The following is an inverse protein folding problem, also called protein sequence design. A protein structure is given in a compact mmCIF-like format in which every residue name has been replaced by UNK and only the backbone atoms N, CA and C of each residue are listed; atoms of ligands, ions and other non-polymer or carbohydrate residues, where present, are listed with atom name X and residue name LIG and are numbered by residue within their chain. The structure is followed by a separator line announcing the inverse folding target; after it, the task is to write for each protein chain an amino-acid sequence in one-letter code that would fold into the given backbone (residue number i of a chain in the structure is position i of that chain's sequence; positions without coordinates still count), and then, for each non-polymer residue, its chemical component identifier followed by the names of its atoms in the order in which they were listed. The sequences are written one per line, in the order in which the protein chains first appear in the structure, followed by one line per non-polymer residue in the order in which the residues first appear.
data_IF_251659680990
#
_entry.id   IF_251659680990
#
_cell.length_a   1.000
_cell.length_b   1.000
_cell.length_c   1.000
_cell.angle_alpha   90.00
_cell.angle_beta   90.00
_cell.angle_gamma   90.00
#
_symmetry.space_group_name_H-M   'P 1'
#
loop_
_entity.id
_entity.type
_entity.pdbx_description
1 polymer ?
#
# COMPACT_ATOMS: atom_id res chain seq x y z
N UNK A 1 -38.39 -14.22 -40.51
CA UNK A 1 -36.93 -14.29 -40.27
C UNK A 1 -36.35 -12.56 -40.53
N UNK A 2 -35.99 -11.97 -39.45
CA UNK A 2 -35.72 -11.11 -39.48
C UNK A 2 -34.17 -10.76 -39.13
N UNK A 3 -33.56 -9.92 -40.43
CA UNK A 3 -32.28 -9.91 -40.70
C UNK A 3 -31.70 -8.74 -40.14
N UNK A 4 -31.10 -8.41 -38.82
CA UNK A 4 -30.71 -7.48 -38.12
C UNK A 4 -29.46 -6.73 -38.70
N UNK A 5 -29.70 -5.46 -39.42
CA UNK A 5 -28.34 -5.05 -40.16
C UNK A 5 -27.58 -4.42 -38.94
N UNK A 6 -26.23 -4.42 -39.34
CA UNK A 6 -25.53 -4.30 -38.21
C UNK A 6 -25.55 -2.80 -36.91
N UNK A 7 -25.48 -2.79 -36.62
CA UNK A 7 -26.25 -1.60 -35.77
C UNK A 7 -24.97 -0.57 -35.01
N UNK A 8 -23.81 -0.96 -35.97
CA UNK A 8 -22.38 -0.10 -35.46
C UNK A 8 -21.63 0.16 -36.64
N UNK A 9 -22.27 -0.52 -38.05
CA UNK A 9 -20.74 -0.23 -39.20
C UNK A 9 -21.25 0.86 -40.08
N UNK A 10 -21.93 2.17 -39.33
CA UNK A 10 -21.86 2.92 -40.54
C UNK A 10 -20.51 3.41 -40.98
N UNK A 11 -20.34 4.15 -41.78
CA UNK A 11 -18.53 4.76 -42.29
C UNK A 11 -18.81 5.86 -41.57
N UNK A 12 -20.30 6.45 -41.15
CA UNK A 12 -20.45 8.06 -40.33
C UNK A 12 -19.65 7.87 -39.08
N UNK A 13 -20.25 6.98 -38.75
CA UNK A 13 -20.32 6.36 -37.17
C UNK A 13 -19.37 6.43 -36.82
N UNK A 14 -18.10 5.69 -37.68
CA UNK A 14 -17.08 5.33 -37.59
C UNK A 14 -16.25 6.53 -37.31
N UNK A 15 -16.46 7.33 -38.05
CA UNK A 15 -15.63 8.27 -38.33
C UNK A 15 -16.03 9.61 -37.17
N UNK A 16 -16.91 9.70 -37.07
CA UNK A 16 -17.53 10.49 -35.11
C UNK A 16 -16.67 9.78 -34.22
N UNK A 17 -16.60 8.62 -34.36
CA UNK A 17 -15.86 7.58 -32.86
C UNK A 17 -14.74 8.15 -33.01
N UNK A 18 -13.69 8.01 -34.00
CA UNK A 18 -12.25 8.13 -34.53
C UNK A 18 -12.00 9.61 -33.58
N UNK A 19 -12.67 10.91 -34.63
CA UNK A 19 -12.74 12.42 -34.15
C UNK A 19 -12.90 12.10 -32.67
N UNK A 20 -13.68 11.81 -31.97
CA UNK A 20 -13.85 11.95 -30.94
C UNK A 20 -12.41 11.39 -29.93
N UNK A 21 -12.39 10.28 -30.35
CA UNK A 21 -11.33 9.45 -29.72
C UNK A 21 -9.83 10.22 -29.72
N UNK A 22 -9.69 10.95 -31.18
CA UNK A 22 -8.61 11.76 -30.92
C UNK A 22 -8.76 13.42 -30.23
N UNK A 23 -9.62 13.69 -30.17
CA UNK A 23 -9.94 14.94 -29.58
C UNK A 23 -9.60 14.63 -28.05
N UNK A 24 -10.09 13.21 -26.96
CA UNK A 24 -10.02 12.20 -25.76
C UNK A 24 -8.71 12.29 -25.62
N UNK A 25 -7.76 11.90 -26.78
CA UNK A 25 -6.28 11.99 -26.73
C UNK A 25 -5.73 13.17 -26.79
N UNK A 26 -5.69 14.71 -27.30
CA UNK A 26 -5.59 15.49 -26.95
C UNK A 26 -5.51 15.82 -25.54
N UNK A 27 -6.85 16.10 -25.22
CA UNK A 27 -7.83 16.29 -23.57
C UNK A 27 -6.24 15.73 -22.59
N UNK A 28 -6.03 14.44 -23.04
CA UNK A 28 -5.34 13.79 -21.86
C UNK A 28 -4.10 14.55 -21.52
N UNK A 29 -3.63 14.25 -22.80
CA UNK A 29 -2.07 14.84 -23.17
C UNK A 29 -1.74 16.37 -22.61
N UNK A 30 -3.06 17.23 -23.19
CA UNK A 30 -3.06 18.70 -22.36
C UNK A 30 -3.19 18.83 -20.87
N UNK A 31 -3.77 17.37 -20.54
CA UNK A 31 -3.44 17.61 -18.35
C UNK A 31 -2.82 16.79 -17.95
N UNK A 32 -1.86 16.32 -18.58
CA UNK A 32 -0.47 15.46 -18.49
C UNK A 32 0.30 16.99 -18.75
N UNK A 33 0.36 17.78 -19.68
CA UNK A 33 1.38 19.37 -19.77
C UNK A 33 1.56 19.75 -18.51
N UNK A 34 -0.31 20.32 -18.31
CA UNK A 34 -0.55 21.09 -17.08
C UNK A 34 0.19 20.65 -15.93
N UNK A 35 0.06 19.28 -15.66
CA UNK A 35 0.29 18.80 -14.24
C UNK A 35 2.11 18.62 -14.56
N UNK A 36 2.53 18.62 -15.39
CA UNK A 36 3.93 18.81 -15.67
C UNK A 36 4.51 20.16 -15.25
N UNK A 37 4.08 21.27 -16.02
CA UNK A 37 4.21 22.73 -15.53
C UNK A 37 4.00 22.92 -13.76
N UNK A 38 2.94 22.40 -13.44
CA UNK A 38 2.73 23.01 -12.14
C UNK A 38 3.81 22.30 -10.87
N UNK A 39 4.17 20.99 -11.47
CA UNK A 39 5.34 20.42 -10.90
C UNK A 39 6.68 21.44 -10.33
N UNK A 40 6.47 21.75 -12.52
CA UNK A 40 8.06 22.41 -12.66
C UNK A 40 8.13 23.63 -11.58
N UNK A 41 6.74 24.29 -11.68
CA UNK A 41 6.37 26.15 -10.73
C UNK A 41 6.84 25.51 -9.29
N UNK A 42 6.24 24.22 -8.77
CA UNK A 42 6.65 23.47 -7.30
C UNK A 42 7.77 23.30 -7.55
N UNK A 43 8.66 22.86 -8.20
CA UNK A 43 10.01 22.65 -7.41
C UNK A 43 10.80 23.89 -7.59
N UNK A 44 10.57 25.06 -8.58
CA UNK A 44 10.83 26.12 -8.55
C UNK A 44 10.92 27.16 -7.35
N UNK A 45 10.07 26.74 -6.86
CA UNK A 45 9.45 27.05 -5.54
C UNK A 45 10.51 26.13 -4.00
N UNK A 46 10.72 25.65 -4.60
CA UNK A 46 11.60 24.77 -3.39
C UNK A 46 10.41 24.04 -2.76
N UNK A 47 9.15 23.65 -3.68
CA UNK A 47 8.38 22.56 -2.38
C UNK A 47 8.63 21.24 -2.44
N UNK A 48 8.67 20.86 -1.21
CA UNK A 48 8.78 19.15 -1.08
C UNK A 48 7.33 18.30 -2.19
N UNK A 49 7.56 17.51 -3.11
CA UNK A 49 6.42 16.72 -3.32
C UNK A 49 6.44 15.65 -2.92
N UNK A 50 5.36 15.49 -2.28
CA UNK A 50 4.43 13.32 -2.62
C UNK A 50 4.28 13.53 -0.75
N UNK A 51 4.69 12.50 -0.35
CA UNK A 51 4.04 12.56 1.17
C UNK A 51 5.16 13.16 2.06
N UNK A 52 4.54 13.78 3.40
CA UNK A 52 5.50 14.29 4.26
C UNK A 52 6.48 13.17 5.00
N UNK A 53 7.69 13.00 5.31
CA UNK A 53 8.40 12.06 5.77
C UNK A 53 7.61 12.39 7.40
N UNK A 54 7.98 10.79 8.26
CA UNK A 54 7.57 10.45 9.48
C UNK A 54 8.23 11.02 10.28
N UNK A 55 9.60 11.19 10.26
CA UNK A 55 10.30 12.18 11.32
C UNK A 55 10.84 13.21 10.13
N UNK A 56 10.92 14.43 11.45
CA UNK A 56 11.86 15.42 10.50
C UNK A 56 13.44 15.30 10.57
N UNK A 57 14.19 16.15 9.69
CA UNK A 57 15.56 15.96 8.81
C UNK A 57 16.16 16.33 10.91
N UNK A 58 15.95 16.71 11.17
CA UNK A 58 16.84 16.91 12.79
C UNK A 58 16.35 15.77 14.01
N UNK A 59 15.29 14.95 13.57
CA UNK A 59 14.91 13.62 14.53
C UNK A 59 15.76 12.66 13.73
N UNK A 60 15.50 12.52 12.52
CA UNK A 60 16.39 11.76 11.68
C UNK A 60 17.32 11.72 11.89
N UNK A 61 18.67 12.67 12.06
CA UNK A 61 19.91 12.86 12.23
C UNK A 61 20.32 12.11 14.16
N UNK A 62 19.60 12.92 14.83
CA UNK A 62 19.90 12.27 16.29
C UNK A 62 19.27 11.09 16.04
N UNK A 63 18.23 10.21 15.50
CA UNK A 63 17.84 8.95 15.52
C UNK A 63 19.80 7.81 14.99
N UNK A 64 20.12 9.00 14.29
CA UNK A 64 21.54 7.88 13.39
C UNK A 64 22.59 8.07 14.46
N UNK A 65 22.35 9.34 14.97
CA UNK A 65 23.47 9.41 15.97
C UNK A 65 23.38 8.51 16.91
N UNK A 66 22.01 8.44 17.45
CA UNK A 66 22.10 7.79 18.87
C UNK A 66 21.89 6.15 18.62
N UNK A 67 21.87 5.84 17.32
CA UNK A 67 22.02 4.39 16.92
C UNK A 67 23.94 4.23 17.08
N UNK A 68 24.51 5.04 16.37
CA UNK A 68 25.99 4.78 16.22
C UNK A 68 26.42 5.03 17.60
N UNK A 69 26.20 5.55 18.96
CA UNK A 69 26.14 5.61 20.16
C UNK A 69 25.70 4.19 20.88
N UNK A 70 24.98 3.39 19.65
CA UNK A 70 24.54 1.83 20.05
C UNK A 70 23.38 1.64 20.95
N UNK A 71 22.34 2.93 20.79
CA UNK A 71 21.10 2.64 21.04
C UNK A 71 19.75 1.30 19.87
N UNK A 72 19.45 0.67 20.42
CA UNK A 72 18.49 -0.18 20.30
C UNK A 72 17.27 0.00 18.97
N UNK A 73 17.27 0.33 18.10
CA UNK A 73 15.83 0.34 16.57
C UNK A 73 14.73 0.35 17.71
N UNK A 74 14.34 -0.68 18.36
CA UNK A 74 13.14 -0.74 18.95
C UNK A 74 13.06 0.18 19.74
N UNK A 75 14.00 0.81 20.81
CA UNK A 75 14.00 1.96 21.49
C UNK A 75 14.03 2.98 20.86
N UNK A 76 14.71 3.85 19.87
CA UNK A 76 14.11 4.85 18.80
C UNK A 76 13.40 4.80 18.36
N UNK A 77 11.91 3.58 17.93
CA UNK A 77 11.10 3.93 17.52
C UNK A 77 10.13 4.15 18.91
N UNK A 78 10.23 3.75 19.98
CA UNK A 78 9.37 4.05 20.90
C UNK A 78 9.73 5.41 21.11
N UNK A 79 10.38 5.93 21.39
CA UNK A 79 10.89 7.61 21.47
C UNK A 79 10.30 8.49 20.55
N UNK A 80 10.40 8.04 19.38
CA UNK A 80 9.69 8.86 18.10
C UNK A 80 8.25 8.48 18.06
N UNK A 81 7.89 7.47 18.58
CA UNK A 81 6.27 7.07 18.35
C UNK A 81 6.24 6.34 16.98
N UNK A 82 6.77 5.95 16.18
CA UNK A 82 6.89 5.67 15.16
C UNK A 82 7.51 4.28 14.44
N UNK A 83 6.98 3.41 13.60
CA UNK A 83 7.02 1.73 13.36
C UNK A 83 8.83 1.56 13.78
N UNK A 84 9.13 0.71 13.89
CA UNK A 84 10.44 0.29 13.64
C UNK A 84 10.81 0.31 12.43
N UNK A 85 10.40 -0.20 11.28
CA UNK A 85 10.14 -0.02 9.91
C UNK A 85 10.74 1.20 9.53
N UNK A 86 9.99 2.60 10.12
CA UNK A 86 10.47 3.85 9.66
C UNK A 86 12.05 4.04 10.31
N UNK A 87 12.32 3.94 11.65
CA UNK A 87 13.57 3.82 12.04
C UNK A 87 14.94 3.06 11.54
N UNK A 88 14.33 2.06 10.49
CA UNK A 88 15.22 1.57 9.55
C UNK A 88 15.49 1.99 8.65
N UNK A 89 14.84 2.82 7.73
CA UNK A 89 14.59 2.83 6.71
C UNK A 89 15.44 4.18 6.81
N UNK A 90 14.97 5.08 7.64
CA UNK A 90 15.65 6.19 8.01
C UNK A 90 17.56 5.92 8.60
N UNK A 91 17.59 5.02 9.09
CA UNK A 91 19.20 4.50 9.43
C UNK A 91 19.91 3.94 7.68
N UNK A 92 19.26 3.47 7.15
CA UNK A 92 19.71 3.18 5.76
C UNK A 92 19.62 3.83 4.69
N UNK A 93 18.69 5.19 4.73
CA UNK A 93 19.17 5.83 4.05
C UNK A 93 20.24 7.32 4.77
N UNK A 94 20.70 6.94 5.81
CA UNK A 94 21.90 7.93 6.39
C UNK A 94 23.12 7.04 6.49
N UNK A 95 22.75 5.53 5.73
CA UNK A 95 24.20 4.95 5.85
C UNK A 95 24.64 4.28 7.26
N UNK A 96 23.47 4.79 8.59
CA UNK A 96 24.23 4.13 9.45
C UNK A 96 24.26 2.73 10.34
N UNK A 97 23.45 2.02 9.13
CA UNK A 97 23.41 0.98 9.38
C UNK A 97 23.66 0.30 7.91
N UNK A 98 25.55 -0.60 7.82
CA UNK A 98 25.61 -1.22 6.87
C UNK A 98 25.13 -2.68 6.60
N UNK A 99 24.47 -3.25 5.81
CA UNK A 99 23.48 -4.21 5.76
C UNK A 99 24.47 -5.86 6.01
N UNK A 100 25.35 -5.23 6.03
CA UNK A 100 26.86 -6.72 6.92
C UNK A 100 26.53 -6.98 8.11
N UNK A 101 26.11 -6.22 8.93
CA UNK A 101 26.39 -6.53 10.46
C UNK A 101 25.89 -7.48 11.23
N UNK A 102 25.02 -8.74 10.27
CA UNK A 102 24.65 -9.72 11.19
C UNK A 102 25.49 -10.98 11.31
N UNK A 103 26.88 -10.95 11.08
CA UNK A 103 27.41 -12.44 11.29
C UNK A 103 28.68 -12.87 12.16
N UNK A 104 28.74 -12.09 12.48
CA UNK A 104 30.06 -11.72 13.83
C UNK A 104 29.53 -11.77 15.10
N UNK A 105 29.14 -12.61 15.96
CA UNK A 105 29.41 -12.66 17.22
C UNK A 105 29.29 -11.53 18.43
N UNK A 106 28.18 -11.01 19.17
CA UNK A 106 28.22 -10.92 20.31
C UNK A 106 27.05 -12.09 21.40
N UNK A 107 27.30 -13.04 21.49
CA UNK A 107 26.80 -14.12 22.83
C UNK A 107 27.02 -12.67 23.99
N UNK A 108 26.06 -12.16 25.02
CA UNK A 108 26.06 -11.64 26.08
C UNK A 108 25.41 -10.29 26.67
N UNK A 109 24.97 -9.84 25.70
CA UNK A 109 24.13 -8.76 25.91
C UNK A 109 22.40 -8.74 26.28
N UNK A 110 22.54 -9.64 27.00
CA UNK A 110 21.11 -10.34 27.58
C UNK A 110 20.10 -9.26 28.19
N UNK A 111 19.63 -8.50 27.27
CA UNK A 111 18.11 -7.47 27.50
C UNK A 111 17.19 -8.66 27.29
N UNK A 112 16.84 -9.35 29.18
CA UNK A 112 15.70 -10.01 29.37
C UNK A 112 14.35 -9.95 28.08
N UNK A 113 14.59 -11.07 27.01
CA UNK A 113 13.25 -10.99 26.55
C UNK A 113 12.26 -11.68 27.61
N UNK A 114 11.83 -10.82 28.58
CA UNK A 114 10.74 -11.55 29.08
C UNK A 114 9.44 -11.67 27.87
N UNK A 115 9.39 -13.22 28.13
CA UNK A 115 8.37 -14.16 26.87
C UNK A 115 7.10 -13.06 26.69
N UNK A 116 7.38 -12.34 25.39
CA UNK A 116 5.80 -11.80 25.08
C UNK A 116 4.93 -13.09 24.83
N UNK A 117 3.95 -13.13 25.37
CA UNK A 117 3.28 -13.96 25.63
C UNK A 117 2.26 -13.21 24.16
N UNK A 118 2.04 -14.48 23.09
CA UNK A 118 1.97 -13.70 22.02
C UNK A 118 -0.07 -13.12 21.83
N UNK A 119 0.11 -12.09 21.77
CA UNK A 119 -1.22 -11.37 21.97
C UNK A 119 -2.00 -11.59 20.46
N UNK A 120 -2.85 -11.68 20.58
CA UNK A 120 -3.88 -12.48 19.65
C UNK A 120 -3.46 -11.66 18.06
N UNK A 121 -2.84 -12.40 16.95
CA UNK A 121 -2.31 -12.14 15.80
C UNK A 121 -3.52 -11.27 15.23
N UNK A 122 -3.23 -9.71 14.83
CA UNK A 122 -3.90 -8.48 14.27
C UNK A 122 -4.38 -9.32 13.09
N UNK A 123 -5.73 -8.82 12.68
CA UNK A 123 -6.04 -9.66 11.52
C UNK A 123 -5.66 -8.73 10.61
N UNK A 124 -5.26 -9.68 9.40
CA UNK A 124 -4.53 -8.87 8.57
C UNK A 124 -6.03 -8.25 7.58
N UNK A 125 -6.54 -7.16 6.88
CA UNK A 125 -7.97 -6.18 6.06
C UNK A 125 -6.89 -6.83 5.13
N UNK A 126 -7.51 -7.00 4.21
CA UNK A 126 -7.87 -7.01 2.84
C UNK A 126 -9.29 -6.84 2.20
N UNK A 127 -8.65 -5.61 1.38
CA UNK A 127 -10.20 -4.85 0.96
C UNK A 127 -10.38 -5.70 -1.06
N UNK A 128 -11.30 -6.01 -0.79
CA UNK A 128 -12.24 -6.88 -2.26
C UNK A 128 -12.99 -5.76 -2.64
N UNK A 129 -12.69 -5.17 -3.99
CA UNK A 129 -13.34 -4.77 -4.73
C UNK A 129 -15.00 -5.39 -5.26
N UNK A 130 -15.78 -4.69 -5.10
CA UNK A 130 -17.28 -4.41 -5.97
C UNK A 130 -18.24 -5.67 -5.62
N UNK A 131 -17.43 -6.51 -3.95
CA UNK A 131 -18.66 -6.70 -2.99
C UNK A 131 -19.50 -6.01 -2.41
N UNK A 132 -20.78 -6.09 -2.62
CA UNK A 132 -21.42 -5.63 -1.55
C UNK A 132 -22.42 -6.20 -1.05
N UNK A 133 -22.59 -6.09 -0.34
CA UNK A 133 -23.68 -7.70 0.77
C UNK A 133 -24.77 -8.08 -0.02
N UNK A 134 -25.23 -7.23 -0.99
CA UNK A 134 -26.23 -7.60 -1.70
C UNK A 134 -26.09 -8.29 -3.18
N UNK A 135 -24.77 -8.07 -3.53
CA UNK A 135 -24.11 -8.67 -4.36
C UNK A 135 -23.64 -9.94 -4.13
N UNK A 136 -23.47 -10.74 -2.50
CA UNK A 136 -22.94 -11.45 -2.13
C UNK A 136 -23.29 -12.83 -2.39
N UNK A 137 -24.89 -12.52 -2.55
CA UNK A 137 -25.69 -13.86 -2.96
C UNK A 137 -25.83 -14.75 -4.41
N UNK A 138 -25.48 -13.99 -5.15
CA UNK A 138 -25.42 -13.76 -6.58
C UNK A 138 -24.20 -14.68 -7.01
N UNK A 139 -23.07 -14.21 -6.66
CA UNK A 139 -22.10 -15.09 -7.68
C UNK A 139 -21.57 -16.21 -6.67
N UNK A 140 -21.32 -17.38 -7.53
CA UNK A 140 -20.65 -18.48 -7.00
C UNK A 140 -19.30 -18.17 -6.63
N UNK A 141 -18.80 -18.15 -5.17
CA UNK A 141 -17.85 -16.98 -5.43
C UNK A 141 -16.40 -18.16 -5.00
N UNK A 142 -15.18 -18.41 -4.88
CA UNK A 142 -14.23 -19.26 -4.75
C UNK A 142 -14.50 -19.33 -2.90
N UNK A 143 -13.90 -20.56 -2.61
CA UNK A 143 -14.15 -21.45 -1.24
C UNK A 143 -13.71 -20.12 0.02
N UNK A 144 -12.81 -19.18 -0.30
CA UNK A 144 -12.24 -18.69 0.81
C UNK A 144 -13.08 -17.99 1.01
N UNK A 145 -14.06 -17.05 0.05
CA UNK A 145 -15.01 -16.46 0.53
C UNK A 145 -15.89 -16.89 1.24
N UNK A 146 -16.60 -18.11 1.21
CA UNK A 146 -17.73 -18.74 2.22
C UNK A 146 -17.24 -18.77 3.62
N UNK A 147 -16.15 -18.67 3.93
CA UNK A 147 -15.18 -18.92 5.37
C UNK A 147 -15.66 -17.37 6.30
N UNK A 148 -15.34 -16.52 5.02
CA UNK A 148 -15.75 -14.66 5.60
C UNK A 148 -16.97 -14.71 6.48
N UNK A 149 -17.69 -15.52 5.56
CA UNK A 149 -19.31 -14.78 5.85
C UNK A 149 -19.65 -15.48 7.31
N UNK A 150 -19.06 -16.61 7.65
CA UNK A 150 -19.67 -17.01 8.47
C UNK A 150 -18.91 -16.66 10.08
N UNK A 151 -17.89 -15.77 10.39
CA UNK A 151 -17.21 -14.93 10.73
C UNK A 151 -17.05 -13.72 11.16
N UNK A 152 -18.25 -13.28 10.47
CA UNK A 152 -19.60 -12.20 10.96
C UNK A 152 -18.85 -10.49 11.39
N UNK A 153 -17.39 -10.25 10.76
CA UNK A 153 -16.70 -8.55 10.74
C UNK A 153 -17.21 -7.90 9.37
N UNK A 154 -17.88 -7.58 8.67
CA UNK A 154 -18.19 -6.43 7.59
C UNK A 154 -18.35 -5.32 8.26
N UNK A 155 -17.99 -4.06 7.89
CA UNK A 155 -17.53 -2.62 7.86
C UNK A 155 -18.04 -2.44 6.59
N UNK A 156 -19.53 -1.04 6.58
CA UNK A 156 -19.77 -0.81 5.58
C UNK A 156 -19.37 0.46 5.12
N UNK A 157 -19.46 -0.20 3.59
CA UNK A 157 -18.43 1.39 2.74
C UNK A 157 -18.35 0.67 1.29
N UNK A 158 -17.93 1.35 0.55
CA UNK A 158 -17.57 0.86 -1.03
C UNK A 158 -16.72 -0.25 -1.49
N UNK A 159 -15.95 -0.64 0.27
CA UNK A 159 -15.11 -1.83 -0.48
C UNK A 159 -15.69 -2.75 0.86
N UNK A 160 -15.35 -4.28 1.12
CA UNK A 160 -15.77 -5.03 2.21
C UNK A 160 -14.65 -5.22 2.45
N UNK A 161 -14.46 -5.06 3.80
CA UNK A 161 -13.19 -5.29 4.88
C UNK A 161 -13.46 -6.82 5.52
N UNK A 162 -12.56 -7.46 5.27
CA UNK A 162 -12.49 -8.89 5.88
C UNK A 162 -11.18 -8.81 6.65
N UNK A 163 -11.31 -9.81 7.88
CA UNK A 163 -10.59 -10.16 8.65
C UNK A 163 -10.64 -11.50 8.77
N UNK A 164 -9.28 -11.99 8.07
CA UNK A 164 -8.96 -13.39 8.74
C UNK A 164 -7.59 -13.46 9.02
N UNK A 165 -7.28 -15.04 9.54
CA UNK A 165 -6.23 -15.41 10.13
C UNK A 165 -5.14 -15.85 9.19
N UNK A 166 -3.61 -15.83 9.51
CA UNK A 166 -2.78 -16.46 8.39
C UNK A 166 -3.26 -17.73 8.51
N UNK A 167 -3.22 -18.48 9.19
CA UNK A 167 -3.01 -19.95 9.56
C UNK A 167 -3.67 -20.73 7.94
N UNK A 168 -4.63 -19.87 7.28
CA UNK A 168 -5.34 -20.58 5.96
C UNK A 168 -5.17 -20.14 4.84
N UNK A 169 -3.50 -19.30 4.69
CA UNK A 169 -2.68 -18.96 3.36
C UNK A 169 -2.24 -20.07 2.84
N UNK A 170 -1.74 -21.65 3.68
CA UNK A 170 -0.61 -22.47 2.88
C UNK A 170 -1.60 -23.57 2.44
N UNK A 171 -2.69 -23.57 1.97
CA UNK A 171 -3.76 -24.05 1.25
C UNK A 171 -3.72 -23.70 -0.33
N UNK A 172 -2.70 -24.31 -1.36
CA UNK A 172 -3.25 -23.82 -2.38
C UNK A 172 -4.05 -25.06 -3.16
N UNK A 173 -5.03 -24.70 -4.24
CA UNK A 173 -5.27 -25.50 -4.58
C UNK A 173 -5.02 -26.50 -5.38
N UNK A 174 -5.22 -27.82 -5.92
CA UNK A 174 -5.38 -28.86 -6.63
C UNK A 174 -6.74 -28.89 -7.24
#
# INVERSE_FOLDING_TARGET
MVRLRSRGEDPQTKLFVTMLAGVLEFQRDMISENTKEGVAAAEAADRTLGRPAALDGDQAAEAANAYRAGAAVKALARQHGVAPKTIRRVLDAAGARDVGDVLEELDGVACQVEDQEQAPERPHTIDVPACSPNTFRACGTPPSTRRCAAAGSFAAGRATRCALPLRLRSMSPR
#
